data_IF_301673882439
#
_entry.id   IF_301673882439
#
_cell.length_a   1.000
_cell.length_b   1.000
_cell.length_c   1.000
_cell.angle_alpha   90.00
_cell.angle_beta   90.00
_cell.angle_gamma   90.00
#
_symmetry.space_group_name_H-M   'P 1'
#
loop_
_entity.id
_entity.type
_entity.pdbx_description
1 polymer ?
#
# COMPACT_ATOMS: atom_id res chain seq x y z
N UNK A 1 19.35 -36.26 -12.19
CA UNK A 1 19.98 -35.50 -11.68
C UNK A 1 19.84 -33.57 -12.50
N UNK A 2 19.48 -33.03 -12.06
CA UNK A 2 18.83 -32.16 -10.48
C UNK A 2 17.45 -31.73 -11.20
N UNK A 3 16.98 -31.69 -9.88
CA UNK A 3 15.67 -30.90 -9.91
C UNK A 3 15.83 -29.20 -9.58
N UNK A 4 14.91 -28.04 -9.81
CA UNK A 4 14.65 -27.26 -8.95
C UNK A 4 13.61 -26.53 -9.52
N UNK A 5 12.22 -27.07 -8.71
CA UNK A 5 11.01 -26.22 -8.80
C UNK A 5 11.51 -25.02 -7.42
N UNK A 6 11.27 -23.77 -7.55
CA UNK A 6 10.86 -23.51 -6.72
C UNK A 6 9.70 -22.08 -7.07
N UNK A 7 8.24 -22.27 -6.41
CA UNK A 7 7.64 -20.83 -6.43
C UNK A 7 5.67 -21.67 -6.21
N UNK A 8 5.46 -22.84 -6.32
CA UNK A 8 3.99 -23.33 -5.87
C UNK A 8 3.66 -22.49 -4.51
N UNK A 9 2.72 -21.63 -4.63
CA UNK A 9 1.83 -20.75 -3.62
C UNK A 9 0.78 -21.52 -2.92
N UNK A 10 1.75 -22.27 -1.77
CA UNK A 10 1.05 -23.37 -0.67
C UNK A 10 0.45 -22.02 0.11
N UNK A 11 -1.52 -21.39 -0.58
CA UNK A 11 -2.14 -21.55 -0.29
C UNK A 11 -2.57 -22.43 1.04
N UNK A 12 -2.43 -21.40 2.06
CA UNK A 12 -2.56 -22.87 3.51
C UNK A 12 -4.30 -22.11 3.35
N UNK A 13 -5.21 -23.70 3.46
CA UNK A 13 -6.98 -23.60 3.64
C UNK A 13 -7.05 -22.16 5.04
N UNK A 14 -7.61 -21.42 4.88
CA UNK A 14 -7.97 -20.77 5.48
C UNK A 14 -7.65 -19.53 5.79
N UNK A 15 -6.28 -19.33 5.22
CA UNK A 15 -6.08 -17.33 5.01
C UNK A 15 -6.07 -16.95 3.38
N UNK A 16 -7.56 -15.87 3.16
CA UNK A 16 -7.55 -15.04 2.63
C UNK A 16 -6.67 -13.98 2.20
N UNK A 17 -6.15 -14.26 1.18
CA UNK A 17 -4.47 -13.38 0.61
C UNK A 17 -4.95 -12.58 -0.82
N UNK A 18 -5.34 -11.21 -0.18
CA UNK A 18 -5.36 -10.67 -2.00
C UNK A 18 -4.05 -9.42 -1.82
N UNK A 19 -3.59 -9.59 -2.98
CA UNK A 19 -2.12 -8.89 -3.02
C UNK A 19 -2.60 -8.23 -4.66
N UNK A 20 -1.68 -6.71 -4.96
CA UNK A 20 -1.97 -6.12 -6.16
C UNK A 20 -0.60 -5.03 -5.90
N UNK A 21 -0.07 -4.20 -6.65
CA UNK A 21 0.72 -3.32 -6.69
C UNK A 21 0.19 -2.17 -8.05
N UNK A 22 0.83 -1.56 -7.70
CA UNK A 22 1.00 0.00 -8.82
C UNK A 22 2.42 0.41 -8.80
N UNK A 23 2.70 1.37 -9.88
CA UNK A 23 3.79 2.11 -9.99
C UNK A 23 3.92 3.68 -9.63
N UNK A 24 3.88 4.52 -9.43
CA UNK A 24 4.58 6.19 -9.17
C UNK A 24 5.36 6.23 -9.49
N UNK A 25 5.65 7.34 -10.63
CA UNK A 25 7.56 7.91 -10.66
C UNK A 25 8.12 6.61 -11.07
N UNK A 26 9.25 7.11 -10.05
CA UNK A 26 10.39 5.70 -9.20
C UNK A 26 10.35 5.32 -8.58
N UNK A 27 8.93 4.97 -8.24
CA UNK A 27 8.12 4.40 -6.78
C UNK A 27 7.91 2.97 -7.20
N UNK A 28 7.58 1.86 -6.76
CA UNK A 28 6.42 0.96 -6.85
C UNK A 28 6.14 0.49 -5.48
N UNK A 29 4.68 0.43 -5.37
CA UNK A 29 3.83 -0.19 -4.29
C UNK A 29 3.33 -1.43 -4.31
N UNK A 30 3.30 -2.45 -3.54
CA UNK A 30 3.02 -3.48 -3.31
C UNK A 30 1.58 -3.31 -2.17
N UNK A 31 0.84 -3.85 -2.48
CA UNK A 31 -0.48 -3.78 -1.37
C UNK A 31 -1.26 -5.58 -1.38
N UNK A 32 -1.03 -5.46 0.20
CA UNK A 32 -0.83 -6.96 0.43
C UNK A 32 -2.35 -6.73 1.18
N UNK A 33 -3.83 -7.44 1.25
CA UNK A 33 -4.72 -7.51 2.56
C UNK A 33 -4.38 -9.12 2.85
N UNK A 34 -4.35 -9.51 4.21
CA UNK A 34 -4.65 -11.18 4.81
C UNK A 34 -5.63 -10.69 5.86
N UNK A 35 -5.83 -11.97 6.14
CA UNK A 35 -6.35 -12.13 7.37
C UNK A 35 -5.81 -12.77 8.55
N UNK A 36 -5.25 -12.10 9.34
CA UNK A 36 -4.63 -12.39 10.40
C UNK A 36 -5.16 -12.59 11.62
N UNK A 37 -5.46 -14.27 12.58
CA UNK A 37 -5.94 -14.58 13.40
C UNK A 37 -7.94 -14.06 13.52
N UNK A 38 -8.30 -14.24 12.54
CA UNK A 38 -9.44 -13.78 12.60
C UNK A 38 -9.56 -12.16 12.36
N UNK A 39 -8.66 -11.50 12.01
CA UNK A 39 -8.64 -9.83 11.50
C UNK A 39 -7.90 -9.74 10.65
N UNK A 40 -8.74 -8.89 9.49
CA UNK A 40 -7.89 -8.21 8.47
C UNK A 40 -7.24 -7.34 8.74
N UNK A 41 -6.10 -6.89 7.91
CA UNK A 41 -5.09 -6.22 8.07
C UNK A 41 -4.89 -6.18 6.08
N UNK A 42 -4.08 -4.81 6.18
CA UNK A 42 -3.91 -4.39 5.03
C UNK A 42 -2.04 -3.81 5.44
N UNK A 43 -1.37 -4.49 4.47
CA UNK A 43 0.48 -3.84 4.28
C UNK A 43 0.14 -2.91 3.14
N UNK A 44 0.72 -2.12 2.77
CA UNK A 44 1.28 -0.80 1.77
C UNK A 44 2.96 -1.32 1.83
N UNK A 45 3.80 -1.22 1.23
CA UNK A 45 4.89 -1.41 0.80
C UNK A 45 5.29 -0.42 -0.26
N UNK A 46 6.05 0.63 0.01
CA UNK A 46 7.02 1.55 -0.97
C UNK A 46 8.37 1.02 -1.25
N UNK A 47 8.51 1.05 -2.36
CA UNK A 47 10.25 0.61 -2.78
C UNK A 47 10.35 2.28 -3.94
N UNK A 48 11.88 2.50 -3.52
CA UNK A 48 12.55 2.76 -4.64
C UNK A 48 14.50 2.89 -4.08
N UNK A 49 15.02 2.47 -5.21
CA UNK A 49 16.38 2.49 -5.14
C UNK A 49 16.74 1.37 -4.66
N UNK A 50 16.33 1.07 -4.16
CA UNK A 50 16.92 -0.43 -3.20
C UNK A 50 16.49 -0.03 -0.99
N UNK A 51 15.60 0.98 -1.33
CA UNK A 51 15.07 1.22 0.13
C UNK A 51 13.82 1.14 0.50
N UNK A 52 12.82 0.48 1.51
CA UNK A 52 11.61 0.03 1.40
C UNK A 52 11.18 0.66 2.85
N UNK A 53 9.95 1.60 2.68
CA UNK A 53 8.92 1.72 3.01
C UNK A 53 7.99 1.35 3.62
N UNK A 54 6.93 0.91 4.72
CA UNK A 54 5.78 0.31 4.84
C UNK A 54 4.89 0.41 5.69
N UNK A 55 3.97 0.49 5.70
CA UNK A 55 2.71 0.56 7.08
C UNK A 55 1.75 -0.60 7.12
N UNK A 56 0.95 -0.71 8.05
CA UNK A 56 -0.07 -1.62 8.40
C UNK A 56 -1.31 -0.55 8.81
N UNK A 57 -2.06 -1.23 8.65
CA UNK A 57 -3.49 -0.88 8.81
C UNK A 57 -4.34 -2.11 9.16
N UNK A 58 -5.26 -1.79 10.05
CA UNK A 58 -6.23 -3.24 10.68
C UNK A 58 -7.49 -2.28 10.11
N UNK A 59 -8.59 -3.01 10.40
CA UNK A 59 -10.33 -2.57 9.67
C UNK A 59 -10.71 -1.16 9.74
N UNK A 60 -10.34 -0.77 10.84
CA UNK A 60 -10.90 0.92 11.22
C UNK A 60 -9.99 1.57 10.38
N UNK A 61 -8.75 1.51 10.75
CA UNK A 61 -7.61 2.52 10.24
C UNK A 61 -7.75 2.29 8.62
N UNK A 62 -7.77 1.35 7.77
CA UNK A 62 -8.11 0.76 6.27
C UNK A 62 -9.24 1.24 6.23
N UNK A 63 -10.25 1.68 5.93
CA UNK A 63 -11.51 2.40 6.47
C UNK A 63 -11.19 3.73 6.01
N UNK A 64 -10.82 4.62 7.06
CA UNK A 64 -10.30 6.24 7.00
C UNK A 64 -9.40 6.25 5.82
N UNK A 65 -8.41 5.73 5.41
CA UNK A 65 -7.25 5.21 4.70
C UNK A 65 -7.94 5.66 3.37
N UNK A 66 -8.83 4.71 3.15
CA UNK A 66 -9.44 4.57 1.92
C UNK A 66 -10.47 6.41 1.37
N UNK A 67 -11.01 6.36 2.20
CA UNK A 67 -11.73 7.95 2.68
C UNK A 67 -11.38 8.81 2.84
N UNK A 68 -10.05 9.13 3.30
CA UNK A 68 -9.43 10.43 2.72
C UNK A 68 -8.32 9.85 1.65
N UNK A 69 -8.45 8.86 1.29
CA UNK A 69 -7.57 8.89 -0.53
C UNK A 69 -8.67 9.24 -1.75
N UNK A 70 -9.63 8.96 -1.24
CA UNK A 70 -10.97 9.53 -2.18
C UNK A 70 -10.87 10.81 -2.25
N UNK A 71 -11.13 11.21 -1.11
CA UNK A 71 -11.58 13.02 -0.61
C UNK A 71 -10.25 13.93 -1.29
N UNK A 72 -8.70 13.24 -0.98
CA UNK A 72 -7.99 13.76 -2.16
C UNK A 72 -7.34 13.62 -3.25
N UNK A 73 -8.16 12.49 -3.86
CA UNK A 73 -8.08 12.12 -5.24
C UNK A 73 -9.54 13.43 -5.95
N UNK A 74 -10.36 13.78 -5.25
CA UNK A 74 -11.60 14.61 -5.26
C UNK A 74 -10.92 16.00 -5.57
N UNK A 75 -9.87 16.38 -4.28
CA UNK A 75 -9.87 17.62 -4.21
C UNK A 75 -8.46 18.48 -5.41
N UNK A 76 -7.42 17.10 -5.20
CA UNK A 76 -6.73 17.49 -6.59
C UNK A 76 -7.52 17.84 -8.37
N UNK A 77 -8.59 16.95 -8.17
CA UNK A 77 -9.38 17.18 -9.25
C UNK A 77 -9.64 18.70 -9.19
N UNK A 78 -10.81 19.08 -8.13
CA UNK A 78 -10.47 20.37 -7.62
C UNK A 78 -9.66 21.26 -7.82
N UNK A 79 -8.03 21.08 -8.53
CA UNK A 79 -7.17 21.93 -8.81
C UNK A 79 -6.54 22.49 -7.21
N UNK A 80 -7.00 22.02 -6.30
CA UNK A 80 -7.00 23.03 -4.44
C UNK A 80 -5.66 22.68 -4.21
N UNK A 81 -5.01 21.29 -4.30
CA UNK A 81 -3.68 21.18 -4.45
C UNK A 81 -2.88 22.02 -5.01
N UNK A 82 -2.14 23.08 -4.63
CA UNK A 82 -1.02 23.35 -4.99
C UNK A 82 1.22 22.02 -4.41
N UNK A 83 1.01 22.06 -5.61
CA UNK A 83 2.87 21.14 -5.57
C UNK A 83 3.60 22.23 -4.92
N UNK A 84 3.36 22.64 -3.26
CA UNK A 84 3.92 23.15 -2.55
C UNK A 84 3.97 22.50 -1.58
N UNK A 85 5.28 21.52 -1.07
CA UNK A 85 4.81 21.16 0.57
C UNK A 85 5.24 22.41 1.25
N UNK A 86 4.89 22.38 1.90
CA UNK A 86 4.64 23.57 3.42
C UNK A 86 4.80 23.10 4.82
N UNK A 87 5.55 23.55 5.23
CA UNK A 87 5.84 22.78 7.34
C UNK A 87 6.58 24.02 7.93
N UNK A 88 5.93 24.42 8.82
CA UNK A 88 6.27 25.42 10.03
C UNK A 88 6.85 26.74 8.77
N UNK A 89 5.68 27.00 7.80
CA UNK A 89 6.18 28.21 6.83
C UNK A 89 7.00 28.61 6.01
N UNK A 90 7.59 27.25 6.05
CA UNK A 90 8.72 27.02 4.74
C UNK A 90 8.33 26.26 3.73
N UNK A 91 8.65 26.33 2.66
CA UNK A 91 8.04 25.79 1.31
C UNK A 91 9.08 24.79 0.84
N UNK A 92 8.79 23.64 0.52
CA UNK A 92 9.63 22.91 -0.40
C UNK A 92 9.31 22.36 -1.92
#
# INVERSE_FOLDING_TARGET
MEERERGEVYARPGKSVRKGGFGVESKSFEVEVEEKRGRLQATIVERKRGISSWIRLGPASLGLFLECLVLSIEDVRAAKWVRKWQENGKAY
#
